data_IF_735770956299
#
_entry.id   IF_735770956299
#
_cell.length_a   1.000
_cell.length_b   1.000
_cell.length_c   1.000
_cell.angle_alpha   90.00
_cell.angle_beta   90.00
_cell.angle_gamma   90.00
#
_symmetry.space_group_name_H-M   'P 1'
#
loop_
_entity.id
_entity.type
_entity.pdbx_description
1 polymer ?
#
# COMPACT_ATOMS: atom_id res chain seq x y z
N UNK A 1 -5.27 20.82 7.27
CA UNK A 1 -5.03 19.14 6.34
C UNK A 1 -4.42 18.27 7.50
N UNK A 2 -5.29 17.40 7.98
CA UNK A 2 -4.61 16.19 9.10
C UNK A 2 -3.86 15.65 8.41
N UNK A 3 -2.26 15.33 8.45
CA UNK A 3 -1.33 14.97 8.11
C UNK A 3 -1.38 13.76 9.07
N UNK A 4 -1.42 12.51 9.12
CA UNK A 4 -0.74 11.28 9.64
C UNK A 4 0.43 10.90 9.38
N UNK A 5 0.79 10.35 10.68
CA UNK A 5 1.91 9.21 10.33
C UNK A 5 1.68 8.08 10.80
N UNK A 6 2.34 7.43 10.29
CA UNK A 6 2.50 5.99 10.22
C UNK A 6 3.93 4.81 10.47
N UNK A 7 3.73 3.80 11.09
CA UNK A 7 4.45 2.80 11.50
C UNK A 7 4.09 1.57 10.97
N UNK A 8 4.50 0.51 9.90
CA UNK A 8 3.92 -0.78 9.84
C UNK A 8 4.38 -1.58 10.86
N UNK A 9 3.76 -2.31 11.10
CA UNK A 9 4.41 -3.85 12.14
C UNK A 9 4.25 -5.14 11.06
N UNK A 10 5.52 -6.11 11.37
CA UNK A 10 5.57 -6.99 10.60
C UNK A 10 4.28 -8.09 10.78
N UNK A 11 3.77 -8.93 10.32
CA UNK A 11 2.86 -10.08 10.76
C UNK A 11 3.86 -10.60 12.05
N UNK A 12 3.51 -11.30 13.06
CA UNK A 12 4.32 -12.01 14.06
C UNK A 12 4.82 -13.48 13.63
N UNK A 13 5.96 -13.86 13.54
CA UNK A 13 7.21 -14.93 12.50
C UNK A 13 7.69 -15.19 14.14
N UNK A 14 8.28 -16.40 14.12
CA UNK A 14 8.92 -17.34 14.73
C UNK A 14 10.38 -16.85 14.09
N UNK A 15 10.34 -16.63 12.79
CA UNK A 15 11.89 -16.52 12.33
C UNK A 15 12.53 -15.15 12.87
N UNK A 16 13.94 -14.95 12.98
CA UNK A 16 14.12 -13.81 13.12
C UNK A 16 14.20 -13.13 11.37
N UNK A 17 13.98 -11.72 11.43
CA UNK A 17 13.76 -10.77 10.77
C UNK A 17 14.59 -9.68 9.84
N UNK A 18 15.15 -9.55 9.32
CA UNK A 18 16.19 -8.60 9.03
C UNK A 18 15.51 -7.26 9.93
N UNK A 19 16.30 -6.71 10.18
CA UNK A 19 16.33 -5.24 10.61
C UNK A 19 15.66 -4.08 9.97
N UNK A 20 14.11 -4.37 9.49
CA UNK A 20 14.13 -3.08 8.57
C UNK A 20 12.88 -2.43 9.35
N UNK A 21 12.69 -0.90 9.03
CA UNK A 21 11.46 -0.20 9.84
C UNK A 21 10.87 0.10 8.10
N UNK A 22 9.66 0.13 8.12
CA UNK A 22 8.44 0.88 6.99
C UNK A 22 8.02 1.64 7.99
N UNK A 23 8.09 3.72 7.57
CA UNK A 23 7.30 4.67 8.41
C UNK A 23 6.82 5.08 7.07
N UNK A 24 5.93 6.08 7.29
CA UNK A 24 5.59 7.28 6.58
C UNK A 24 4.38 8.23 6.92
N UNK A 25 3.91 8.54 6.37
CA UNK A 25 2.85 9.58 6.18
C UNK A 25 1.39 9.71 5.13
N UNK A 26 0.29 9.94 6.02
CA UNK A 26 -0.76 10.32 4.63
C UNK A 26 -1.70 11.07 5.00
N UNK A 27 -1.92 12.03 3.78
CA UNK A 27 -3.07 13.59 4.21
C UNK A 27 -4.09 13.35 3.00
N UNK A 28 -4.96 13.96 3.13
CA UNK A 28 -6.27 14.05 2.32
C UNK A 28 -6.91 15.04 2.59
N UNK A 29 -6.64 15.93 1.57
CA UNK A 29 -7.26 17.29 1.13
C UNK A 29 -8.29 17.10 -0.07
N UNK A 30 -9.68 17.10 0.21
CA UNK A 30 -10.83 16.77 -0.68
C UNK A 30 -10.55 15.59 -1.40
N UNK A 31 -10.29 15.94 -2.73
CA UNK A 31 -10.14 14.25 -3.60
C UNK A 31 -8.94 14.04 -3.79
N UNK A 32 -8.04 15.19 -2.63
CA UNK A 32 -6.39 14.41 -3.35
C UNK A 32 -6.10 14.00 -1.86
N UNK A 33 -4.89 12.79 -2.79
CA UNK A 33 -4.52 12.02 -1.69
C UNK A 33 -3.11 11.81 -1.79
N UNK A 34 -2.20 12.27 -0.94
CA UNK A 34 -0.63 11.63 -0.59
C UNK A 34 -0.30 10.53 0.32
N UNK A 35 0.41 9.61 -0.26
CA UNK A 35 0.98 8.95 0.75
C UNK A 35 2.13 8.78 0.54
N UNK A 36 3.21 9.03 1.54
CA UNK A 36 4.86 8.72 1.52
C UNK A 36 4.95 7.71 1.93
N UNK A 37 5.87 6.48 1.85
CA UNK A 37 6.32 5.56 2.48
C UNK A 37 7.55 5.95 2.24
N UNK A 38 8.55 5.36 3.40
CA UNK A 38 10.16 4.95 4.11
C UNK A 38 10.26 3.45 4.53
N UNK A 39 11.26 2.84 3.56
CA UNK A 39 11.87 1.65 4.09
C UNK A 39 13.52 2.27 4.24
N UNK A 40 13.48 1.54 5.46
CA UNK A 40 14.95 1.90 6.08
C UNK A 40 15.72 0.97 6.56
N UNK A 41 17.02 -0.01 6.71
CA UNK A 41 17.60 -0.59 7.62
C UNK A 41 18.19 -1.44 6.70
N UNK A 42 18.38 -2.87 6.96
CA UNK A 42 19.09 -3.83 6.40
C UNK A 42 18.49 -3.99 4.40
N UNK A 43 18.55 -3.08 3.38
CA UNK A 43 17.60 -3.38 2.13
C UNK A 43 18.31 -4.90 1.38
N UNK A 44 19.56 -5.10 2.11
CA UNK A 44 20.18 -5.72 0.96
C UNK A 44 20.02 -7.17 1.05
N UNK A 45 18.95 -6.94 2.62
CA UNK A 45 18.35 -8.38 2.61
C UNK A 45 17.05 -8.66 2.36
N UNK A 46 16.52 -7.20 1.06
CA UNK A 46 15.29 -7.19 0.60
C UNK A 46 15.32 -7.31 -1.04
N UNK A 47 14.52 -7.80 -2.16
CA UNK A 47 14.61 -7.79 -2.95
C UNK A 47 14.36 -6.62 -3.54
N UNK A 48 14.63 -5.57 -4.21
CA UNK A 48 13.99 -4.31 -4.67
C UNK A 48 14.25 -4.28 -6.16
N UNK A 49 13.06 -4.27 -6.81
CA UNK A 49 13.18 -4.48 -8.26
C UNK A 49 13.91 -3.37 -9.00
N UNK A 50 14.70 -3.51 -9.79
CA UNK A 50 15.08 -1.75 -10.40
C UNK A 50 14.33 -1.00 -11.11
N UNK A 51 14.26 0.39 -11.15
CA UNK A 51 13.23 1.40 -11.51
C UNK A 51 13.67 1.43 -12.80
N UNK A 52 12.25 0.80 -13.60
CA UNK A 52 11.64 0.60 -15.20
C UNK A 52 11.30 2.26 -15.57
N UNK A 53 12.41 2.23 -16.97
CA UNK A 53 11.93 3.44 -17.89
C UNK A 53 10.67 4.09 -18.06
N UNK A 54 9.44 3.23 -17.81
CA UNK A 54 8.18 3.72 -18.17
C UNK A 54 6.95 2.79 -16.52
N UNK A 55 6.24 3.44 -15.91
CA UNK A 55 5.40 2.99 -15.22
C UNK A 55 4.53 2.50 -15.81
N UNK A 56 4.04 1.08 -15.91
CA UNK A 56 2.68 0.69 -15.98
C UNK A 56 1.94 0.04 -15.19
N UNK A 57 0.59 -0.24 -15.78
CA UNK A 57 -0.51 -1.34 -14.85
C UNK A 57 -0.09 -2.60 -14.92
N UNK A 58 0.56 -3.39 -14.13
CA UNK A 58 0.67 -4.81 -13.96
C UNK A 58 0.20 -5.39 -12.84
N UNK A 59 -0.40 -6.45 -13.33
CA UNK A 59 -1.44 -7.87 -12.06
C UNK A 59 0.06 -8.03 -11.48
N UNK A 60 -0.50 -8.63 -10.38
CA UNK A 60 0.19 -9.16 -9.21
C UNK A 60 1.32 -9.33 -8.62
N UNK A 61 1.14 -7.56 -8.69
CA UNK A 61 2.48 -7.04 -7.87
C UNK A 61 2.74 -7.41 -6.79
N UNK A 62 1.82 -8.45 -5.29
CA UNK A 62 2.17 -8.63 -4.22
C UNK A 62 2.96 -9.81 -4.28
N UNK A 63 3.31 -10.57 -5.95
CA UNK A 63 4.27 -11.65 -5.50
C UNK A 63 5.47 -11.03 -4.91
N UNK A 64 5.90 -9.55 -5.13
CA UNK A 64 7.22 -9.44 -5.26
C UNK A 64 7.03 -8.28 -4.02
N UNK A 65 8.45 -7.50 -3.55
CA UNK A 65 8.47 -6.69 -2.89
C UNK A 65 7.22 -5.10 -3.61
N UNK A 66 6.35 -5.03 -2.59
CA UNK A 66 5.25 -3.77 -2.88
C UNK A 66 4.12 -3.48 -1.70
N UNK A 67 4.52 -1.91 -2.11
CA UNK A 67 3.76 -1.15 -1.37
C UNK A 67 2.09 -0.65 -1.47
N UNK A 68 1.12 -1.07 -0.55
CA UNK A 68 -0.52 -1.08 -0.98
C UNK A 68 -0.92 -0.44 0.26
N UNK A 69 -2.23 0.11 -0.50
CA UNK A 69 -3.18 0.77 0.46
C UNK A 69 -4.72 0.59 -0.15
N UNK A 70 -5.17 0.47 1.09
CA UNK A 70 -6.43 0.14 1.07
C UNK A 70 -7.55 1.46 1.59
N UNK A 71 -8.58 1.78 0.42
CA UNK A 71 -9.40 2.81 1.12
C UNK A 71 -10.85 2.35 1.12
N UNK A 72 -11.31 2.22 1.89
CA UNK A 72 -12.66 1.61 1.78
C UNK A 72 -13.94 3.02 2.29
N UNK A 73 -15.02 3.17 2.06
CA UNK A 73 -16.04 3.96 2.00
C UNK A 73 -16.21 3.35 3.49
N UNK A 74 -16.70 4.41 4.66
CA UNK A 74 -17.08 4.07 6.14
C UNK A 74 -18.89 3.98 5.66
N UNK A 75 -18.82 3.06 6.61
CA UNK A 75 -20.49 2.40 6.37
C UNK A 75 -20.72 1.73 4.89
N UNK A 76 -19.63 1.44 4.41
CA UNK A 76 -19.70 0.55 3.18
C UNK A 76 -18.80 -0.61 3.45
N UNK A 77 -19.43 -1.58 2.51
CA UNK A 77 -18.55 -3.26 2.57
C UNK A 77 -17.21 -2.63 1.50
N UNK A 78 -17.65 -1.95 0.06
CA UNK A 78 -16.54 -1.76 -0.82
C UNK A 78 -15.39 -1.27 -0.64
N UNK A 79 -14.44 -1.42 -1.55
CA UNK A 79 -12.98 -0.77 -1.10
C UNK A 79 -12.35 -0.70 -2.41
N UNK A 80 -11.35 -0.04 -2.02
CA UNK A 80 -10.26 0.04 -3.10
C UNK A 80 -8.66 -0.73 -2.20
N UNK A 81 -8.18 -1.48 -3.59
CA UNK A 81 -6.86 -1.76 -3.20
C UNK A 81 -5.68 -1.37 -4.28
N UNK A 82 -4.62 -0.39 -3.76
CA UNK A 82 -3.50 0.49 -4.61
C UNK A 82 -2.68 -0.79 -4.29
N UNK A 83 -1.35 -0.69 -5.21
CA UNK A 83 -0.59 -1.56 -5.76
C UNK A 83 0.51 -0.95 -6.31
N UNK A 84 1.67 -0.76 -5.55
CA UNK A 84 2.67 -0.11 -6.14
C UNK A 84 3.92 -0.24 -5.77
N UNK A 85 5.07 -1.04 -6.56
CA UNK A 85 6.08 -1.99 -6.71
C UNK A 85 7.25 -0.62 -6.66
N UNK A 86 8.77 -1.27 -6.36
CA UNK A 86 9.71 -0.01 -6.17
C UNK A 86 10.39 -0.41 -7.90
N UNK A 87 9.47 -0.39 -8.74
CA UNK A 87 10.10 -0.78 -10.08
C UNK A 87 9.62 0.14 -11.04
N UNK A 88 8.04 0.93 -10.13
CA UNK A 88 7.20 1.99 -10.92
C UNK A 88 6.25 1.78 -11.28
N UNK A 89 5.94 0.30 -11.37
CA UNK A 89 4.63 -0.50 -11.60
C UNK A 89 3.59 -0.48 -10.71
N UNK A 90 2.03 -0.14 -10.86
CA UNK A 90 1.20 -0.30 -10.37
C UNK A 90 -0.09 -1.50 -11.19
N UNK A 91 -1.10 -1.13 -9.92
CA UNK A 91 -2.41 -1.25 -10.19
C UNK A 91 -3.34 -1.13 -8.92
N UNK A 92 -4.69 -1.02 -9.51
CA UNK A 92 -5.92 -0.60 -8.58
C UNK A 92 -6.96 -1.32 -8.61
N UNK A 93 -7.22 -2.08 -8.04
CA UNK A 93 -8.40 -3.31 -7.91
C UNK A 93 -9.84 -2.47 -6.88
N UNK A 94 -11.36 -2.85 -7.50
CA UNK A 94 -12.25 -2.15 -6.71
C UNK A 94 -13.12 -3.68 -6.52
N UNK A 95 -13.32 -3.34 -4.91
CA UNK A 95 -14.10 -4.76 -4.87
C UNK A 95 -15.46 -4.82 -3.53
N UNK A 96 -16.23 -5.54 -4.17
CA UNK A 96 -17.69 -5.10 -3.54
C UNK A 96 -17.79 -5.44 -1.86
N UNK A 97 -16.47 -6.21 -1.77
CA UNK A 97 -16.69 -6.57 -0.39
C UNK A 97 -15.61 -7.45 0.32
N UNK A 98 -15.73 -7.78 1.42
CA UNK A 98 -14.50 -8.64 1.84
C UNK A 98 -13.99 -10.09 0.67
N UNK A 99 -13.17 -9.71 -0.24
CA UNK A 99 -12.27 -10.23 -1.08
C UNK A 99 -13.41 -10.86 -2.41
N UNK A 100 -14.28 -10.05 -2.61
CA UNK A 100 -15.49 -10.04 -3.66
C UNK A 100 -15.55 -9.32 -4.28
N UNK A 101 -15.72 -9.82 -5.74
CA UNK A 101 -15.87 -8.76 -6.86
C UNK A 101 -14.68 -7.69 -7.46
N UNK A 102 -13.63 -8.71 -7.00
CA UNK A 102 -12.25 -8.47 -7.34
C UNK A 102 -12.25 -8.19 -9.06
N UNK A 103 -12.26 -6.56 -9.52
CA UNK A 103 -12.23 -6.28 -10.77
C UNK A 103 -10.74 -4.78 -10.84
N UNK A 104 -10.69 -4.89 -11.71
CA UNK A 104 -9.37 -3.87 -12.17
C UNK A 104 -10.29 -2.47 -12.11
N UNK A 105 -9.81 -1.48 -11.31
CA UNK A 105 -10.60 -0.17 -11.02
C UNK A 105 -9.92 1.06 -12.44
N UNK A 106 -10.39 1.43 -13.63
CA UNK A 106 -10.43 1.49 -14.75
C UNK A 106 -10.66 3.08 -14.36
N UNK A 107 -11.09 3.84 -13.57
CA UNK A 107 -11.02 5.22 -13.40
C UNK A 107 -9.43 5.88 -13.54
N UNK A 108 -8.51 5.06 -13.26
CA UNK A 108 -7.52 5.16 -13.37
C UNK A 108 -6.56 4.97 -14.86
N UNK A 109 -6.16 5.75 -15.37
CA UNK A 109 -4.96 5.75 -16.99
C UNK A 109 -4.11 5.69 -16.32
N UNK A 110 -3.67 6.12 -15.82
CA UNK A 110 -1.89 6.37 -15.29
C UNK A 110 -2.29 6.65 -13.66
N UNK A 111 -0.99 6.09 -12.53
CA UNK A 111 -0.65 6.48 -11.39
C UNK A 111 0.43 7.22 -11.10
N UNK A 112 0.22 8.40 -10.80
CA UNK A 112 1.79 9.57 -10.64
C UNK A 112 2.26 8.86 -9.40
N UNK A 113 3.36 8.02 -9.67
CA UNK A 113 4.07 8.27 -7.76
C UNK A 113 5.30 8.06 -8.68
N UNK A 114 6.52 8.41 -7.44
CA UNK A 114 8.02 8.58 -7.62
C UNK A 114 8.42 7.76 -6.59
N UNK A 115 9.60 7.20 -7.04
CA UNK A 115 10.42 5.82 -6.44
C UNK A 115 11.65 6.73 -6.36
N UNK A 116 12.59 6.47 -4.98
CA UNK A 116 13.98 6.62 -5.13
C UNK A 116 14.28 5.92 -4.66
N UNK A 117 15.18 5.31 -5.07
CA UNK A 117 15.91 4.07 -4.18
C UNK A 117 17.49 4.50 -4.58
N UNK A 118 18.11 4.91 -3.01
CA UNK A 118 19.16 5.28 -2.75
C UNK A 118 19.50 4.62 -1.81
N UNK A 119 20.09 5.07 -0.39
CA UNK A 119 20.20 4.79 0.62
C UNK A 119 19.28 4.17 1.16
N UNK A 120 17.56 4.87 1.14
CA UNK A 120 16.62 4.12 2.11
C UNK A 120 15.70 3.58 0.37
N UNK A 121 14.69 3.14 0.61
CA UNK A 121 13.77 2.90 -0.49
C UNK A 121 12.21 4.04 -0.16
N UNK A 122 12.53 4.33 -1.01
CA UNK A 122 11.10 5.99 -0.86
C UNK A 122 10.20 5.72 -1.69
N UNK A 123 8.58 6.02 -1.58
CA UNK A 123 7.24 6.36 -2.47
C UNK A 123 6.64 7.03 -2.15
N UNK A 124 6.56 8.28 -3.16
CA UNK A 124 5.09 9.38 -2.95
C UNK A 124 4.56 9.12 -4.05
N UNK A 125 3.18 8.58 -3.70
CA UNK A 125 2.12 8.96 -4.33
C UNK A 125 1.32 9.61 -3.91
N UNK A 126 0.71 10.36 -5.19
CA UNK A 126 -0.25 11.71 -5.29
C UNK A 126 -1.45 11.08 -6.27
N UNK A 127 -2.22 10.96 -5.44
CA UNK A 127 -3.81 10.56 -6.34
C UNK A 127 -5.25 11.21 -6.29
N UNK A 128 -5.53 11.84 -7.65
CA UNK A 128 -6.88 12.18 -7.30
C UNK A 128 -7.93 11.39 -7.38
N UNK A 129 -8.70 11.42 -6.52
CA UNK A 129 -9.76 10.29 -6.31
C UNK A 129 -10.70 10.89 -6.53
N UNK A 130 -11.56 11.98 -7.55
CA UNK A 130 -12.83 12.68 -7.47
C UNK A 130 -13.50 11.25 -8.49
N UNK A 131 -12.90 10.70 -9.39
CA UNK A 131 -13.56 9.60 -10.37
C UNK A 131 -14.01 8.68 -10.12
N UNK A 132 -13.57 8.33 -8.00
CA UNK A 132 -14.13 7.08 -6.92
C UNK A 132 -15.01 7.12 -6.16
N UNK A 133 -14.67 8.45 -5.38
CA UNK A 133 -14.79 8.83 -3.83
C UNK A 133 -14.68 10.17 -4.10
N UNK A 134 -16.46 10.93 -3.66
CA UNK A 134 -16.69 12.31 -3.20
C UNK A 134 -16.10 12.39 -2.42
N UNK A 135 -15.57 14.03 -2.20
CA UNK A 135 -15.11 14.83 -1.16
C UNK A 135 -15.30 14.67 -0.14
N UNK A 136 -16.72 14.48 0.30
CA UNK A 136 -17.67 14.48 1.39
C UNK A 136 -17.89 12.98 1.86
N UNK A 137 -17.12 11.94 1.29
CA UNK A 137 -16.74 10.73 2.02
C UNK A 137 -15.89 10.48 3.09
N UNK A 138 -16.40 10.31 4.09
CA UNK A 138 -15.61 9.34 5.09
C UNK A 138 -14.82 8.13 4.80
N UNK A 139 -13.49 8.21 4.96
CA UNK A 139 -12.77 6.86 4.30
C UNK A 139 -12.08 6.30 5.31
N UNK A 140 -11.83 4.73 5.85
CA UNK A 140 -11.16 4.23 6.55
C UNK A 140 -9.70 3.72 5.71
N UNK A 141 -8.48 3.62 5.77
CA UNK A 141 -7.63 3.53 5.20
C UNK A 141 -6.71 2.23 6.08
N UNK A 142 -6.71 1.42 5.38
CA UNK A 142 -5.12 0.48 5.50
C UNK A 142 -4.04 1.02 4.92
N UNK A 143 -2.90 0.62 5.34
CA UNK A 143 -1.47 0.90 4.38
C UNK A 143 -1.07 -0.08 5.01
N UNK A 144 -0.19 -1.04 3.63
CA UNK A 144 0.44 -2.43 4.04
C UNK A 144 1.45 -1.83 2.97
N UNK A 145 2.19 -3.01 3.32
CA UNK A 145 3.37 -3.40 2.41
C UNK A 145 3.87 -5.16 2.26
N UNK A 146 3.95 -5.45 1.68
CA UNK A 146 4.60 -7.05 0.87
C UNK A 146 5.96 -6.66 0.68
N UNK A 147 6.89 -7.56 1.81
CA UNK A 147 8.47 -7.54 1.57
C UNK A 147 9.04 -8.88 1.29
N UNK A 148 9.28 -8.89 -0.21
CA UNK A 148 10.32 -10.12 -0.75
C UNK A 148 11.92 -10.37 -0.13
N UNK A 149 12.06 -11.02 -0.11
CA UNK A 149 13.32 -11.15 1.21
C UNK A 149 14.53 -11.85 0.42
N UNK A 150 15.71 -11.80 0.18
CA UNK A 150 16.63 -12.38 -0.93
C UNK A 150 16.73 -14.11 -0.82
N UNK A 151 16.47 -14.21 0.46
CA UNK A 151 16.59 -15.75 0.95
C UNK A 151 15.14 -16.34 0.33
N UNK A 152 14.35 -15.81 -0.11
CA UNK A 152 12.90 -16.24 -1.14
C UNK A 152 11.77 -16.53 -0.05
N UNK A 153 12.21 -15.85 1.39
CA UNK A 153 11.08 -15.25 2.43
C UNK A 153 9.92 -14.13 2.09
N UNK A 154 8.99 -14.31 2.25
CA UNK A 154 7.82 -12.86 2.13
C UNK A 154 7.66 -12.72 3.61
N UNK A 155 7.48 -11.57 3.52
CA UNK A 155 7.22 -11.02 5.01
C UNK A 155 5.80 -9.93 4.52
N UNK A 156 5.00 -9.56 5.73
CA UNK A 156 3.48 -9.46 5.50
C UNK A 156 3.54 -7.72 6.73
N UNK A 157 3.81 -6.52 6.56
CA UNK A 157 3.86 -5.21 7.19
C UNK A 157 2.00 -4.27 6.71
N UNK A 158 1.56 -4.10 8.06
CA UNK A 158 0.22 -3.39 8.54
C UNK A 158 0.85 -2.84 9.61
N UNK A 159 -0.12 -1.49 9.49
CA UNK A 159 -1.03 -0.55 10.20
C UNK A 159 -1.12 -1.68 11.71
N UNK A 160 -1.89 -2.77 11.71
CA UNK A 160 -2.34 -3.87 12.25
C UNK A 160 -2.57 -5.08 11.77
N UNK A 161 -3.01 -6.32 12.30
CA UNK A 161 -2.97 -7.29 11.69
C UNK A 161 -4.35 -7.88 12.65
N UNK A 162 -5.52 -8.10 11.97
CA UNK A 162 -6.47 -8.19 13.24
C UNK A 162 -6.77 -10.11 12.77
N UNK A 163 -6.09 -11.06 11.65
CA UNK A 163 -6.10 -11.77 11.44
C UNK A 163 -5.30 -13.25 11.94
N UNK A 164 -5.47 -14.64 12.11
CA UNK A 164 -4.81 -15.41 13.26
C UNK A 164 -3.79 -15.29 11.77
N UNK A 165 -3.94 -15.39 10.37
CA UNK A 165 -2.64 -15.18 9.60
C UNK A 165 -2.27 -13.38 8.85
N UNK A 166 -2.06 -13.51 7.98
CA UNK A 166 -1.78 -12.17 7.46
C UNK A 166 -2.85 -11.64 6.66
N UNK A 167 -3.54 -10.83 6.61
CA UNK A 167 -4.97 -10.42 5.64
C UNK A 167 -5.11 -9.32 5.79
N UNK A 168 -4.53 -8.68 4.55
CA UNK A 168 -4.85 -6.73 4.18
C UNK A 168 -6.40 -6.61 4.25
N UNK A 169 -7.11 -7.66 3.25
CA UNK A 169 -8.22 -7.02 3.26
C UNK A 169 -9.67 -7.16 4.62
N UNK A 170 -9.24 -7.53 5.43
CA UNK A 170 -10.07 -7.16 6.61
C UNK A 170 -10.21 -6.11 7.19
N UNK A 171 -11.56 -5.21 7.23
CA UNK A 171 -11.78 -4.01 7.32
C UNK A 171 -11.76 -3.68 8.84
N UNK A 172 -11.75 -4.79 9.20
CA UNK A 172 -10.89 -4.16 11.02
C UNK A 172 -9.45 -3.69 11.56
N UNK A 173 -8.59 -4.16 10.21
CA UNK A 173 -7.43 -3.59 9.73
C UNK A 173 -7.55 -2.10 9.02
N UNK A 174 -8.42 -1.40 8.65
CA UNK A 174 -8.70 -0.06 7.99
C UNK A 174 -8.65 1.23 9.08
N UNK A 175 -7.36 1.70 9.90
CA UNK A 175 -6.83 1.86 10.96
C UNK A 175 -6.91 3.77 10.78
N UNK A 176 -7.30 4.38 9.52
CA UNK A 176 -7.03 5.90 9.51
C UNK A 176 -7.93 6.43 9.07
N UNK A 177 -8.72 6.88 9.78
CA UNK A 177 -9.58 8.14 8.98
C UNK A 177 -9.47 9.04 8.38
N UNK A 178 -9.85 9.52 7.43
CA UNK A 178 -9.70 10.82 6.40
C UNK A 178 -10.85 11.33 5.62
#
# INVERSE_FOLDING_TARGET
>A
MNNQTFTLQPFPSNETLPNLQITGSITRHHNQLTINYHLMGDLKAVVIPPLSNTQTRKHELWEETCFEFFLGIKDSAQYWEFNLSPAGHWNAYHFHGYRQGMTEETAFSVLPFDVNQSDDLSLVVNIDLSQIISAKQTLEVAITAVIKHSNDTVTYWALTHCGVQADFHLRDSFMIDL
#
